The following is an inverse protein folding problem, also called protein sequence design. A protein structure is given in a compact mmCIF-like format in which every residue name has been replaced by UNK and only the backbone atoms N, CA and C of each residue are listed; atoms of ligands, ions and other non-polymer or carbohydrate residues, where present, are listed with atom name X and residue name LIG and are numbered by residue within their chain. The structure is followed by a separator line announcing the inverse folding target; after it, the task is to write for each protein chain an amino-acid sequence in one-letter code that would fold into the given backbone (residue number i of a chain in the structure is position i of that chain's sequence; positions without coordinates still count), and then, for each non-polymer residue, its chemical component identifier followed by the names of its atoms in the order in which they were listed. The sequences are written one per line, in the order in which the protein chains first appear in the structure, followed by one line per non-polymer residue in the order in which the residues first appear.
data_IF_340165199026
#
_entry.id   IF_340165199026
#
_cell.length_a   1.000
_cell.length_b   1.000
_cell.length_c   1.000
_cell.angle_alpha   90.00
_cell.angle_beta   90.00
_cell.angle_gamma   90.00
#
_symmetry.space_group_name_H-M   'P 1'
#
loop_
_entity.id
_entity.type
_entity.pdbx_description
1 polymer ?
#
# COMPACT_ATOMS: atom_id res chain seq x y z
N UNK A 1 11.36 16.34 -4.47
CA UNK A 1 12.80 15.84 -4.91
C UNK A 1 12.86 15.02 -6.35
N UNK A 2 12.04 14.44 -6.68
CA UNK A 2 12.09 14.41 -8.33
C UNK A 2 12.74 15.24 -9.24
N UNK A 3 12.11 16.35 -9.42
CA UNK A 3 12.89 17.31 -10.23
C UNK A 3 14.29 17.71 -9.85
N UNK A 4 14.96 17.59 -8.41
CA UNK A 4 15.76 17.49 -8.33
C UNK A 4 16.79 16.22 -8.87
N UNK A 5 16.51 15.27 -8.27
CA UNK A 5 16.50 13.74 -8.58
C UNK A 5 17.12 14.20 -10.21
N UNK A 6 15.69 14.31 -10.81
CA UNK A 6 16.41 14.73 -12.38
C UNK A 6 16.68 15.53 -13.07
N UNK A 7 17.22 16.27 -12.39
CA UNK A 7 18.37 17.50 -12.88
C UNK A 7 19.82 17.01 -12.93
N UNK A 8 19.72 16.57 -11.49
CA UNK A 8 21.13 15.58 -10.98
C UNK A 8 21.74 14.33 -11.87
N UNK A 9 20.36 13.65 -12.73
CA UNK A 9 20.74 12.77 -13.55
C UNK A 9 20.99 13.54 -14.96
N UNK A 10 20.39 14.50 -15.38
CA UNK A 10 20.73 14.97 -16.63
C UNK A 10 21.97 16.14 -16.44
N UNK A 11 22.62 16.29 -15.40
CA UNK A 11 23.91 16.68 -15.20
C UNK A 11 24.84 16.28 -15.52
N UNK A 12 24.49 14.86 -14.97
CA UNK A 12 26.00 14.15 -14.95
C UNK A 12 25.74 13.01 -15.86
N UNK A 13 25.00 12.81 -17.24
CA UNK A 13 24.29 11.91 -18.08
C UNK A 13 24.89 13.28 -19.71
N UNK A 14 24.81 14.99 -19.34
CA UNK A 14 25.12 15.05 -20.41
C UNK A 14 26.85 15.49 -20.52
N UNK A 15 27.49 15.19 -19.14
CA UNK A 15 28.87 15.83 -19.39
C UNK A 15 29.65 15.52 -20.14
N UNK A 16 29.15 14.35 -21.46
CA UNK A 16 29.92 14.03 -22.45
C UNK A 16 29.36 13.78 -23.62
N UNK A 17 28.34 14.90 -23.95
CA UNK A 17 27.10 15.12 -24.77
C UNK A 17 26.67 13.61 -25.59
N UNK A 18 26.84 12.87 -24.89
CA UNK A 18 26.26 11.17 -25.00
C UNK A 18 25.02 10.24 -24.74
N UNK A 19 23.56 11.58 -24.92
CA UNK A 19 22.32 10.99 -24.72
C UNK A 19 21.86 11.38 -24.15
N UNK A 20 20.56 12.36 -24.79
CA UNK A 20 19.36 13.27 -23.76
C UNK A 20 18.15 12.05 -23.21
N UNK A 21 18.00 12.28 -22.20
CA UNK A 21 17.11 10.86 -20.96
C UNK A 21 15.54 12.06 -21.78
N UNK A 22 14.50 11.22 -22.53
CA UNK A 22 13.43 12.03 -22.29
C UNK A 22 12.64 11.95 -20.59
N UNK A 23 11.89 12.94 -20.90
CA UNK A 23 10.95 12.85 -19.61
C UNK A 23 10.08 11.05 -19.40
N UNK A 24 9.46 10.82 -20.73
CA UNK A 24 9.09 9.61 -20.21
C UNK A 24 10.33 8.75 -20.22
N UNK A 25 11.52 8.15 -20.66
CA UNK A 25 12.89 7.72 -20.15
C UNK A 25 13.09 7.81 -18.57
N UNK A 26 12.73 8.99 -18.55
CA UNK A 26 13.37 9.32 -16.95
C UNK A 26 12.47 8.63 -15.86
N UNK A 27 11.08 9.05 -16.09
CA UNK A 27 9.50 8.03 -15.96
C UNK A 27 9.99 6.79 -15.89
N UNK A 28 9.71 6.17 -16.70
CA UNK A 28 10.39 4.71 -16.67
C UNK A 28 11.48 4.23 -15.75
N UNK A 29 12.69 4.92 -15.65
CA UNK A 29 13.86 4.40 -14.92
C UNK A 29 13.25 5.07 -13.44
N UNK A 30 12.75 6.24 -13.13
CA UNK A 30 12.59 6.51 -12.00
C UNK A 30 11.76 5.05 -10.96
N UNK A 31 10.83 4.67 -11.94
CA UNK A 31 9.77 3.89 -11.57
C UNK A 31 10.42 2.72 -11.14
N UNK A 32 11.49 2.01 -12.02
CA UNK A 32 12.27 0.78 -11.54
C UNK A 32 13.10 1.20 -10.83
N UNK A 33 13.88 2.57 -10.51
CA UNK A 33 14.51 2.65 -9.40
C UNK A 33 14.12 2.38 -8.04
N UNK A 34 13.25 3.18 -7.99
CA UNK A 34 12.01 3.16 -6.50
C UNK A 34 11.89 1.99 -6.22
N UNK A 35 11.19 0.79 -7.08
CA UNK A 35 11.08 -0.21 -6.59
C UNK A 35 11.79 -1.16 -6.50
N UNK A 36 13.14 -1.13 -6.99
CA UNK A 36 14.54 -2.02 -6.50
C UNK A 36 15.36 -1.55 -5.14
N UNK A 37 14.79 -0.20 -4.45
CA UNK A 37 15.15 0.41 -3.51
C UNK A 37 13.84 0.16 -2.71
N UNK A 38 12.73 -0.14 -2.78
CA UNK A 38 11.44 -0.33 -2.11
C UNK A 38 11.94 -2.31 -1.80
N UNK A 39 12.03 -3.07 -2.61
CA UNK A 39 12.61 -4.73 -2.37
C UNK A 39 13.56 -4.47 -1.69
N UNK A 40 14.71 -3.68 -1.32
CA UNK A 40 15.90 -3.64 -1.49
C UNK A 40 15.68 -3.20 0.44
N UNK A 41 14.98 -2.36 1.22
CA UNK A 41 14.66 -2.29 2.54
C UNK A 41 14.01 -3.39 3.05
N UNK A 42 13.21 -4.70 2.19
CA UNK A 42 12.70 -5.95 2.74
C UNK A 42 13.74 -6.96 2.95
N UNK A 43 14.57 -6.98 2.15
CA UNK A 43 15.66 -7.52 1.93
C UNK A 43 16.98 -7.40 3.08
N UNK A 44 17.21 -5.94 3.33
CA UNK A 44 18.05 -5.40 4.92
C UNK A 44 17.49 -5.90 5.47
N UNK A 45 16.19 -5.71 6.08
CA UNK A 45 15.26 -6.09 7.15
C UNK A 45 15.45 -7.51 7.45
N UNK A 46 15.31 -8.15 6.97
CA UNK A 46 15.19 -9.74 6.78
C UNK A 46 16.58 -9.95 7.24
N UNK A 47 17.59 -9.82 6.67
CA UNK A 47 19.31 -9.79 6.90
C UNK A 47 19.91 -9.26 8.37
N UNK A 48 19.11 -8.36 8.47
CA UNK A 48 19.70 -7.38 10.03
C UNK A 48 18.69 -8.50 11.09
N UNK A 49 17.38 -8.77 10.63
CA UNK A 49 16.75 -9.87 12.06
C UNK A 49 17.84 -10.89 12.11
N UNK A 50 17.85 -11.77 10.86
CA UNK A 50 19.12 -13.06 11.08
C UNK A 50 20.41 -12.55 11.87
N UNK A 51 20.96 -11.86 11.05
CA UNK A 51 21.73 -11.07 12.39
C UNK A 51 21.97 -11.25 13.81
N UNK A 52 20.89 -10.14 14.20
CA UNK A 52 20.42 -9.97 15.53
C UNK A 52 20.15 -11.51 16.36
N UNK A 53 19.58 -12.62 15.61
CA UNK A 53 19.15 -13.70 15.84
C UNK A 53 20.63 -14.44 16.16
N UNK A 54 21.63 -14.04 15.65
CA UNK A 54 23.38 -14.85 15.60
C UNK A 54 23.63 -14.44 17.00
N UNK A 55 23.86 -12.98 17.19
CA UNK A 55 24.20 -12.00 17.97
C UNK A 55 23.51 -12.22 19.60
N UNK A 56 24.05 -12.89 20.21
CA UNK A 56 23.67 -13.14 21.70
C UNK A 56 23.97 -12.48 22.57
N UNK A 57 24.70 -11.01 22.12
CA UNK A 57 25.18 -9.78 22.90
C UNK A 57 24.27 -8.94 22.48
N UNK A 58 23.39 -8.53 23.09
CA UNK A 58 22.98 -7.20 22.77
C UNK A 58 23.67 -5.41 22.76
N UNK A 59 24.33 -5.19 21.96
CA UNK A 59 25.17 -4.19 21.80
C UNK A 59 25.50 -3.86 21.00
N UNK A 60 24.34 -3.50 20.17
CA UNK A 60 23.96 -2.67 18.98
C UNK A 60 23.71 -1.46 18.95
N UNK A 61 24.76 -0.24 18.22
CA UNK A 61 24.82 0.95 19.24
C UNK A 61 23.70 1.79 17.91
N UNK A 62 23.47 0.98 17.13
CA UNK A 62 22.32 1.74 16.25
C UNK A 62 20.93 0.94 16.43
N UNK A 63 19.89 1.16 16.33
CA UNK A 63 18.69 0.54 15.98
C UNK A 63 18.06 0.70 14.69
N UNK A 64 19.35 0.45 13.80
CA UNK A 64 18.86 -0.14 12.02
C UNK A 64 17.53 -0.75 12.01
N UNK A 65 17.40 -1.84 12.35
CA UNK A 65 15.98 -2.24 12.24
C UNK A 65 14.61 -1.87 12.42
N UNK A 66 14.93 -0.98 13.55
CA UNK A 66 13.84 0.47 13.90
C UNK A 66 13.27 1.08 13.17
N UNK A 67 14.85 1.45 12.55
CA UNK A 67 14.64 2.63 11.19
C UNK A 67 13.89 2.15 9.98
N UNK A 68 14.45 0.66 9.81
CA UNK A 68 13.86 0.44 8.41
C UNK A 68 12.34 -0.34 8.38
N UNK A 69 12.12 -0.61 9.84
CA UNK A 69 10.33 -0.73 10.45
C UNK A 69 9.94 0.26 9.96
N UNK A 70 10.03 1.73 10.78
CA UNK A 70 9.60 2.98 10.76
C UNK A 70 9.26 3.28 9.12
N UNK A 71 10.62 2.94 8.24
CA UNK A 71 10.22 2.95 6.65
C UNK A 71 9.32 1.95 5.74
N UNK A 72 9.59 1.26 6.83
CA UNK A 72 8.51 -0.27 6.22
C UNK A 72 6.57 0.19 6.36
N UNK A 73 7.08 0.93 7.92
CA UNK A 73 5.32 1.34 8.06
C UNK A 73 4.82 2.60 7.51
N UNK A 74 5.84 3.15 7.00
CA UNK A 74 5.87 4.55 5.88
C UNK A 74 4.48 3.88 4.79
N UNK A 75 4.67 2.49 4.57
CA UNK A 75 4.07 1.25 3.06
C UNK A 75 2.79 1.49 4.01
N UNK A 76 2.95 1.25 5.26
CA UNK A 76 1.42 0.60 6.14
C UNK A 76 0.21 0.81 5.33
N UNK A 77 -0.74 0.10 5.11
CA UNK A 77 -2.44 0.95 4.55
C UNK A 77 -3.04 -0.18 5.26
N UNK A 78 -4.61 0.65 5.91
CA UNK A 78 -5.39 -0.39 5.92
C UNK A 78 -6.66 -0.05 5.31
N UNK A 79 -7.35 -1.23 5.14
CA UNK A 79 -8.37 -1.16 3.64
C UNK A 79 -9.49 -2.10 4.46
N UNK A 80 -10.73 -1.98 3.95
CA UNK A 80 -11.83 -2.87 4.56
C UNK A 80 -11.91 -3.91 3.01
N UNK A 81 -11.80 -5.00 2.57
CA UNK A 81 -11.63 -5.98 1.26
C UNK A 81 -13.43 -5.79 1.36
N UNK A 82 -13.39 -6.18 -0.35
CA UNK A 82 -14.47 -5.83 -1.02
C UNK A 82 -14.86 -7.31 -0.98
N UNK A 83 -16.24 -7.63 -0.20
CA UNK A 83 -17.00 -8.68 -0.46
C UNK A 83 -17.85 -8.77 -2.24
N UNK A 84 -17.21 -9.95 -2.69
CA UNK A 84 -17.58 -10.79 -3.90
C UNK A 84 -18.69 -12.18 -4.03
N UNK A 85 -18.51 -12.36 -2.63
CA UNK A 85 -20.00 -13.57 -2.46
C UNK A 85 -19.25 -14.96 -1.96
N UNK A 86 -19.78 -15.87 -1.43
CA UNK A 86 -19.18 -17.02 -0.89
C UNK A 86 -17.86 -16.99 0.02
N UNK A 87 -17.76 -16.18 0.60
CA UNK A 87 -16.48 -15.96 1.22
C UNK A 87 -15.65 -15.24 0.73
N UNK A 88 -15.73 -14.56 -0.68
CA UNK A 88 -14.49 -14.38 -1.35
C UNK A 88 -14.19 -13.22 -1.36
N UNK A 89 -13.15 -12.39 -1.34
CA UNK A 89 -12.81 -11.10 -0.90
C UNK A 89 -11.95 -11.22 -1.89
N UNK A 90 -11.53 -9.35 -2.32
CA UNK A 90 -10.58 -8.87 -2.84
C UNK A 90 -9.81 -8.49 -2.21
N UNK A 91 -8.64 -8.34 -2.75
CA UNK A 91 -7.27 -7.68 -2.17
C UNK A 91 -7.41 -6.58 -2.78
N UNK A 92 -6.67 -5.17 -1.94
CA UNK A 92 -6.61 -3.96 -2.96
C UNK A 92 -5.54 -3.89 -3.92
N UNK A 93 -5.65 -3.49 -5.00
CA UNK A 93 -4.58 -4.17 -6.46
C UNK A 93 -3.22 -3.02 -5.99
N UNK A 94 -3.11 -2.50 -5.09
CA UNK A 94 -1.58 -2.25 -4.35
C UNK A 94 -0.97 -3.15 -3.50
N UNK A 95 -1.63 -3.87 -3.41
CA UNK A 95 -1.10 -4.62 -2.53
C UNK A 95 0.13 -5.04 -2.19
N UNK A 96 1.46 -5.57 -2.07
CA UNK A 96 2.21 -6.04 -1.57
C UNK A 96 1.96 -7.67 -0.76
N UNK A 97 2.05 -6.68 0.31
CA UNK A 97 2.02 -8.38 1.82
C UNK A 97 1.15 -7.52 2.42
N UNK A 98 0.43 -9.08 2.83
CA UNK A 98 -0.44 -8.45 3.92
C UNK A 98 0.05 -9.46 5.27
N UNK A 99 -0.26 -7.75 6.46
CA UNK A 99 0.83 -8.00 7.39
C UNK A 99 -0.92 -8.83 8.66
N UNK A 100 -1.76 -8.02 8.60
CA UNK A 100 -2.92 -8.87 9.59
C UNK A 100 -4.31 -8.49 8.47
N UNK A 101 -5.10 -9.72 8.44
CA UNK A 101 -6.94 -9.72 8.63
C UNK A 101 -7.43 -9.55 9.67
N UNK A 102 -8.36 -8.23 9.87
CA UNK A 102 -9.30 -8.67 11.11
C UNK A 102 -10.84 -8.39 10.75
N UNK A 103 -11.30 -9.17 11.45
CA UNK A 103 -12.89 -9.77 11.02
C UNK A 103 -13.71 -9.06 12.63
N UNK A 104 -14.37 -7.54 12.36
CA UNK A 104 -15.56 -7.20 12.86
C UNK A 104 -16.57 -7.91 13.19
N UNK A 105 -16.96 -7.97 14.25
CA UNK A 105 -18.19 -9.29 14.28
C UNK A 105 -19.75 -8.20 14.44
N UNK A 106 -19.31 -6.75 14.39
CA UNK A 106 -20.13 -6.18 14.71
C UNK A 106 -20.40 -4.62 13.88
N UNK A 107 -21.81 -5.32 12.84
CA UNK A 107 -21.95 -3.97 12.22
C UNK A 107 -22.68 -2.78 13.05
N UNK A 108 -22.88 -1.72 13.30
CA UNK A 108 -23.53 -0.62 13.85
C UNK A 108 -24.72 -0.24 12.86
N UNK A 109 -24.14 0.04 11.71
CA UNK A 109 -25.11 0.44 10.71
C UNK A 109 -24.91 0.47 9.25
N UNK A 110 -25.55 0.70 8.31
CA UNK A 110 -24.83 0.56 6.80
C UNK A 110 -25.94 1.60 6.03
N UNK A 111 -25.54 1.69 5.04
CA UNK A 111 -26.35 3.18 4.68
C UNK A 111 -25.65 3.71 2.58
N UNK A 112 -26.33 4.84 2.69
CA UNK A 112 -25.42 5.50 1.45
C UNK A 112 -25.27 6.93 1.55
N UNK A 113 -24.18 7.70 0.85
CA UNK A 113 -23.90 8.88 1.16
C UNK A 113 -24.82 9.45 0.87
N UNK A 114 -25.35 10.93 1.20
CA UNK A 114 -26.72 11.66 0.76
C UNK A 114 -25.64 13.40 0.24
N UNK A 115 -24.41 12.88 0.88
CA UNK A 115 -24.28 14.29 -0.08
C UNK A 115 -22.34 14.29 0.48
N UNK A 116 -21.69 15.20 -0.18
CA UNK A 116 -20.33 14.86 -0.28
C UNK A 116 -19.26 16.16 0.62
N UNK A 117 -18.93 16.00 1.51
CA UNK A 117 -17.99 17.19 2.51
C UNK A 117 -16.64 16.43 2.36
N UNK A 118 -15.73 16.99 2.41
CA UNK A 118 -14.07 16.77 2.86
C UNK A 118 -14.55 16.16 3.98
N UNK A 119 -13.65 14.68 4.52
CA UNK A 119 -13.85 14.38 5.79
C UNK A 119 -14.90 14.05 6.76
N UNK A 120 -15.71 14.20 5.85
CA UNK A 120 -17.66 13.96 6.57
C UNK A 120 -17.98 13.00 6.05
N UNK A 121 -19.18 12.01 6.74
CA UNK A 121 -19.91 10.91 6.05
C UNK A 121 -21.57 11.91 6.54
N UNK A 122 -21.81 12.00 5.56
CA UNK A 122 -23.44 12.68 5.47
C UNK A 122 -24.48 11.80 5.07
N UNK A 123 -25.26 10.96 5.33
CA UNK A 123 -26.68 10.75 5.51
C UNK A 123 -27.48 11.06 6.06
N UNK A 124 -28.59 11.41 5.04
CA UNK A 124 -30.37 12.09 5.68
C UNK A 124 -31.30 11.17 6.17
N UNK A 125 -30.47 9.90 5.88
CA UNK A 125 -31.56 8.67 5.66
C UNK A 125 -30.93 7.99 7.28
N UNK A 126 -29.76 8.09 7.74
CA UNK A 126 -29.27 7.47 9.03
C UNK A 126 -29.92 8.20 10.48
N UNK A 127 -29.68 7.40 11.60
CA UNK A 127 -29.47 8.19 12.79
C UNK A 127 -28.46 7.50 13.72
N UNK A 128 -27.13 8.50 13.32
CA UNK A 128 -25.65 7.74 13.77
C UNK A 128 -26.05 7.83 15.46
N UNK A 129 -26.49 9.23 16.28
CA UNK A 129 -27.03 8.55 17.97
C UNK A 129 -27.59 7.59 18.13
N UNK A 130 -28.82 7.25 17.20
CA UNK A 130 -29.67 6.04 17.60
C UNK A 130 -28.86 5.03 17.81
N UNK A 131 -27.60 4.61 16.25
CA UNK A 131 -27.07 3.52 16.25
C UNK A 131 -26.12 3.40 17.25
N UNK A 132 -25.91 4.52 17.96
CA UNK A 132 -24.76 4.58 18.92
C UNK A 132 -23.33 4.26 17.99
N UNK A 133 -23.14 4.94 17.32
CA UNK A 133 -22.17 5.50 16.81
C UNK A 133 -20.96 6.13 17.73
N UNK A 134 -19.91 5.85 18.38
CA UNK A 134 -19.07 6.36 18.64
C UNK A 134 -17.46 6.76 18.60
N UNK A 135 -16.65 8.06 18.77
CA UNK A 135 -15.44 8.51 18.17
C UNK A 135 -14.56 7.00 18.33
N UNK A 136 -13.68 6.83 17.29
CA UNK A 136 -12.52 5.37 17.39
C UNK A 136 -13.92 3.88 16.55
N UNK A 137 -14.94 4.18 15.79
CA UNK A 137 -15.87 3.50 15.28
C UNK A 137 -14.84 3.77 13.88
N UNK A 138 -14.96 2.17 13.07
CA UNK A 138 -14.37 2.50 11.84
C UNK A 138 -15.30 2.44 10.46
N UNK A 139 -15.26 3.60 9.84
CA UNK A 139 -16.14 3.26 8.27
C UNK A 139 -15.56 2.96 7.25
N UNK A 140 -16.14 1.79 6.46
CA UNK A 140 -15.94 2.00 5.40
C UNK A 140 -16.60 2.21 3.77
N UNK A 141 -15.52 2.50 3.13
CA UNK A 141 -16.49 3.04 1.92
C UNK A 141 -16.26 1.65 0.77
N UNK A 142 -17.29 0.70 0.90
CA UNK A 142 -17.99 -0.61 0.19
C UNK A 142 -17.66 -0.82 -0.96
N UNK A 143 -17.05 0.55 -1.72
CA UNK A 143 -16.80 0.52 -3.55
C UNK A 143 -15.56 0.66 -3.63
N UNK A 144 -14.75 1.43 -2.60
CA UNK A 144 -13.63 1.86 -2.71
C UNK A 144 -12.50 0.50 -1.81
N UNK A 145 -12.92 0.65 -0.65
CA UNK A 145 -12.30 -0.49 0.54
C UNK A 145 -11.65 0.34 1.19
N UNK A 146 -11.49 1.91 0.75
CA UNK A 146 -11.55 2.63 1.72
C UNK A 146 -11.74 2.72 3.02
N UNK A 147 -10.95 3.29 4.58
CA UNK A 147 -11.40 2.96 5.93
C UNK A 147 -11.07 4.37 6.59
N UNK A 148 -11.98 4.78 7.63
CA UNK A 148 -11.56 6.06 8.16
C UNK A 148 -11.87 5.68 9.45
N UNK A 149 -11.54 6.62 10.26
CA UNK A 149 -11.82 6.47 11.82
C UNK A 149 -13.47 7.78 11.83
N UNK A 150 -13.77 7.21 12.82
CA UNK A 150 -15.12 8.88 13.32
C UNK A 150 -14.18 9.19 14.52
N UNK A 151 -13.86 10.23 14.25
CA UNK A 151 -13.71 11.46 14.73
C UNK A 151 -14.63 12.37 15.65
N UNK A 152 -16.02 12.23 15.32
CA UNK A 152 -16.36 13.34 16.11
C UNK A 152 -18.16 12.89 15.75
N UNK A 153 -18.86 12.79 16.51
CA UNK A 153 -20.90 12.72 15.81
C UNK A 153 -20.87 13.87 16.20
N UNK A 154 -21.29 14.84 14.49
CA UNK A 154 -22.21 16.20 15.08
C UNK A 154 -23.41 16.54 14.90
N UNK A 155 -23.94 15.68 14.06
CA UNK A 155 -25.77 15.17 14.28
C UNK A 155 -26.12 13.89 13.82
N UNK A 156 -27.65 13.57 14.67
CA UNK A 156 -27.86 12.48 13.95
C UNK A 156 -27.51 11.64 12.19
N UNK A 157 -27.07 12.42 11.20
CA UNK A 157 -26.82 12.53 10.22
C UNK A 157 -25.76 12.42 9.30
N UNK A 158 -24.80 13.03 10.51
CA UNK A 158 -23.23 13.59 10.10
C UNK A 158 -22.67 13.18 11.32
N UNK A 159 -21.64 12.55 10.56
CA UNK A 159 -20.15 12.40 11.55
C UNK A 159 -18.89 12.71 10.41
N UNK A 160 -18.12 13.14 11.48
CA UNK A 160 -16.45 13.62 10.79
C UNK A 160 -15.81 12.45 10.65
N UNK A 161 -15.13 12.11 10.13
CA UNK A 161 -13.69 11.23 9.68
C UNK A 161 -12.33 11.69 10.18
N UNK A 162 -11.48 10.68 10.19
CA UNK A 162 -10.07 10.79 10.18
C UNK A 162 -9.60 11.46 8.62
N UNK A 163 -10.29 10.41 7.65
CA UNK A 163 -9.64 10.61 6.33
C UNK A 163 -11.12 11.00 5.73
N UNK A 164 -10.46 11.36 3.96
CA UNK A 164 -11.87 11.79 3.57
C UNK A 164 -11.51 10.29 2.65
N UNK A 165 -12.74 9.42 2.51
CA UNK A 165 -13.07 8.35 1.79
C UNK A 165 -14.32 8.30 0.87
N UNK A 166 -14.95 9.39 1.04
CA UNK A 166 -16.02 9.62 0.50
C UNK A 166 -16.05 10.81 -1.05
N UNK A 167 -15.71 10.29 -1.79
CA UNK A 167 -16.12 11.59 -3.09
C UNK A 167 -16.89 11.40 -3.99
N UNK A 168 -18.14 10.78 -3.91
CA UNK A 168 -19.37 10.61 -4.91
C UNK A 168 -20.69 10.74 -4.02
N UNK A 169 -21.62 10.83 -4.09
CA UNK A 169 -22.84 10.84 -3.88
C UNK A 169 -23.56 9.27 -3.64
N UNK A 170 -24.46 8.60 -3.12
CA UNK A 170 -24.97 7.32 -3.29
C UNK A 170 -23.90 6.20 -3.40
N UNK A 171 -23.03 6.51 -2.67
CA UNK A 171 -21.68 5.34 -2.04
C UNK A 171 -22.45 4.63 -0.80
N UNK A 172 -22.20 3.39 -0.85
CA UNK A 172 -22.45 2.62 0.40
C UNK A 172 -21.48 2.38 1.03
N UNK A 173 -22.15 2.75 2.78
CA UNK A 173 -21.04 2.63 3.25
C UNK A 173 -20.86 1.41 4.76
N UNK A 174 -20.19 0.92 5.44
CA UNK A 174 -20.36 0.17 6.97
C UNK A 174 -20.16 0.74 7.76
N UNK A 175 -20.54 0.82 9.05
CA UNK A 175 -19.59 1.07 10.06
C UNK A 175 -19.63 -0.15 11.09
N UNK A 176 -18.13 -0.50 11.77
CA UNK A 176 -17.79 -1.29 12.38
C UNK A 176 -17.95 -0.84 13.97
N UNK A 177 -18.07 -1.51 15.11
CA UNK A 177 -17.34 -1.24 15.94
C UNK A 177 -15.86 -1.67 16.63
N UNK A 178 -15.06 -0.90 16.87
CA UNK A 178 -14.12 -1.19 17.13
C UNK A 178 -13.29 -1.76 18.81
N UNK A 179 -14.32 -1.78 19.21
CA UNK A 179 -14.14 -2.63 20.71
C UNK A 179 -13.43 -3.62 20.85
N UNK A 180 -12.34 -4.00 21.77
CA UNK A 180 -11.59 -5.35 21.29
C UNK A 180 -12.40 -6.35 21.78
N UNK A 181 -13.11 -6.70 21.95
CA UNK A 181 -14.16 -7.63 22.14
C UNK A 181 -14.80 -8.17 20.93
N UNK A 182 -15.18 -6.79 20.05
CA UNK A 182 -15.44 -7.48 18.47
C UNK A 182 -14.63 -7.85 17.63
N UNK A 183 -13.29 -7.53 17.64
CA UNK A 183 -12.21 -7.74 16.60
C UNK A 183 -11.73 -8.94 17.21
N UNK A 184 -11.60 -9.84 15.89
CA UNK A 184 -10.69 -11.08 15.89
C UNK A 184 -9.89 -11.12 14.52
N UNK A 185 -8.86 -11.66 14.73
CA UNK A 185 -7.80 -11.39 13.90
C UNK A 185 -7.76 -12.92 13.13
N UNK A 186 -8.31 -13.06 11.38
CA UNK A 186 -8.47 -13.96 11.14
C UNK A 186 -6.65 -14.81 10.89
N UNK A 187 -6.89 -16.23 10.78
CA UNK A 187 -5.18 -16.99 10.87
C UNK A 187 -5.04 -17.30 9.18
N UNK A 188 -4.03 -17.08 9.02
CA UNK A 188 -3.69 -17.29 7.69
C UNK A 188 -3.13 -19.03 7.68
N UNK A 189 -4.09 -19.87 6.69
CA UNK A 189 -3.56 -21.12 6.14
C UNK A 189 -3.22 -21.55 5.04
N UNK A 190 -2.63 -22.21 4.49
CA UNK A 190 -2.26 -22.81 3.57
C UNK A 190 -3.82 -23.78 2.95
N UNK A 191 -3.55 -23.66 1.48
CA UNK A 191 -4.54 -23.83 1.33
C UNK A 191 -4.67 -25.21 0.91
N UNK A 192 -3.81 -26.24 0.83
CA UNK A 192 -3.98 -27.89 1.41
C UNK A 192 -3.76 -28.10 2.69
N UNK A 193 -3.58 -27.17 3.96
CA UNK A 193 -4.24 -27.03 5.71
C UNK A 193 -5.39 -27.08 5.38
N UNK A 194 -6.10 -26.18 5.01
CA UNK A 194 -7.99 -25.78 5.12
C UNK A 194 -8.46 -27.02 4.39
N UNK A 195 -8.11 -27.87 3.60
CA UNK A 195 -8.77 -29.22 3.13
C UNK A 195 -9.30 -29.75 4.68
N UNK A 196 -7.93 -29.90 5.48
CA UNK A 196 -8.21 -31.09 6.69
C UNK A 196 -9.11 -30.04 7.78
N UNK A 197 -8.73 -29.06 7.80
CA UNK A 197 -9.16 -28.08 8.96
C UNK A 197 -10.93 -28.70 8.78
N UNK A 198 -11.23 -28.28 7.39
CA UNK A 198 -13.00 -28.83 6.97
C UNK A 198 -13.64 -29.69 7.05
N UNK A 199 -12.46 -30.68 7.30
CA UNK A 199 -12.71 -32.38 7.38
C UNK A 199 -13.69 -32.65 8.37
N UNK A 200 -13.23 -31.85 9.58
CA UNK A 200 -13.36 -32.41 11.26
C UNK A 200 -14.24 -31.22 11.36
N UNK A 201 -15.69 -31.74 12.21
CA UNK A 201 -16.23 -30.55 12.79
C UNK A 201 -15.58 -29.75 14.43
N UNK A 202 -14.57 -30.47 14.32
CA UNK A 202 -13.75 -29.93 15.88
C UNK A 202 -12.49 -29.27 15.27
N UNK A 203 -12.39 -28.73 14.02
CA UNK A 203 -11.09 -28.27 13.87
C UNK A 203 -11.56 -27.32 12.77
N UNK A 204 -12.55 -27.64 12.49
CA UNK A 204 -13.60 -26.22 11.55
C UNK A 204 -13.07 -24.63 12.21
N UNK A 205 -12.82 -24.12 11.04
CA UNK A 205 -12.93 -22.68 11.40
C UNK A 205 -13.77 -22.04 12.06
N UNK A 206 -14.25 -20.89 13.08
CA UNK A 206 -15.47 -21.01 13.39
C UNK A 206 -14.66 -19.13 13.75
N UNK A 207 -16.11 -18.61 13.67
CA UNK A 207 -16.22 -17.05 13.94
C UNK A 207 -15.17 -16.20 14.82
N UNK A 208 -15.44 -17.31 15.57
CA UNK A 208 -14.27 -17.05 17.38
C UNK A 208 -12.79 -16.93 16.73
N UNK A 209 -12.49 -18.35 15.58
CA UNK A 209 -11.27 -18.27 15.01
C UNK A 209 -11.40 -18.74 13.79
N UNK A 210 -11.38 -17.73 13.28
CA UNK A 210 -11.83 -17.88 11.45
C UNK A 210 -9.80 -17.67 11.09
N UNK A 211 -10.60 -18.14 9.73
CA UNK A 211 -9.14 -18.68 9.23
C UNK A 211 -9.42 -17.97 7.77
N UNK A 212 -7.99 -17.40 7.17
CA UNK A 212 -8.32 -17.44 5.00
C UNK A 212 -7.05 -18.14 4.71
N UNK A 213 -7.42 -18.41 3.23
CA UNK A 213 -6.11 -18.91 2.45
C UNK A 213 -6.20 -17.74 1.09
N UNK A 214 -5.25 -17.04 1.17
CA UNK A 214 -5.05 -16.66 -0.57
C UNK A 214 -5.26 -17.71 -1.47
N UNK A 215 -5.76 -16.63 -2.60
CA UNK A 215 -6.12 -17.01 -3.84
C UNK A 215 -7.26 -18.07 -3.47
N UNK A 216 -8.48 -17.44 -4.04
CA UNK A 216 -9.60 -18.08 -4.17
C UNK A 216 -9.53 -18.84 -5.35
N UNK A 217 -11.54 -19.76 -5.66
CA UNK A 217 -11.90 -20.76 -7.14
C UNK A 217 -11.87 -19.55 -8.05
N UNK A 218 -10.72 -19.53 -8.84
CA UNK A 218 -11.03 -18.35 -9.91
C UNK A 218 -11.80 -19.75 -11.31
N UNK A 219 -13.12 -19.15 -11.11
CA UNK A 219 -13.88 -19.85 -11.96
C UNK A 219 -14.86 -19.00 -12.75
N UNK A 220 -14.86 -17.59 -12.98
CA UNK A 220 -15.88 -16.90 -13.14
C UNK A 220 -15.41 -16.69 -15.07
N UNK A 221 -15.51 -17.11 -15.81
CA UNK A 221 -15.14 -16.64 -17.37
C UNK A 221 -15.36 -15.07 -17.20
N UNK A 222 -14.78 -13.95 -17.48
CA UNK A 222 -15.02 -12.50 -17.43
C UNK A 222 -14.31 -11.93 -16.62
N UNK A 223 -13.95 -12.16 -15.06
CA UNK A 223 -13.26 -11.85 -13.84
C UNK A 223 -12.10 -11.39 -14.79
N UNK A 224 -11.57 -10.19 -14.48
CA UNK A 224 -10.15 -9.54 -14.81
C UNK A 224 -9.77 -9.41 -13.42
N UNK A 225 -9.71 -10.46 -12.84
CA UNK A 225 -9.19 -10.77 -11.48
C UNK A 225 -7.57 -10.65 -11.89
N UNK A 226 -6.78 -10.23 -11.53
CA UNK A 226 -4.96 -10.09 -11.14
C UNK A 226 -4.85 -11.07 -10.43
N UNK A 227 -3.99 -12.78 -11.20
CA UNK A 227 -3.99 -13.92 -10.06
C UNK A 227 -2.92 -13.20 -9.14
N UNK A 228 -4.06 -13.77 -8.27
CA UNK A 228 -3.36 -14.15 -6.46
C UNK A 228 -4.10 -12.72 -5.31
N UNK A 229 -5.13 -11.95 -6.37
CA UNK A 229 -5.87 -10.48 -5.55
C UNK A 229 -7.13 -10.94 -4.50
N UNK A 230 -7.43 -12.35 -4.65
CA UNK A 230 -8.41 -13.06 -3.55
C UNK A 230 -7.86 -13.47 -2.53
N UNK A 231 -8.97 -13.21 -1.58
CA UNK A 231 -8.72 -14.01 -0.15
C UNK A 231 -10.22 -14.79 0.09
N UNK A 232 -9.88 -16.12 0.43
CA UNK A 232 -11.14 -16.48 0.93
C UNK A 232 -11.02 -16.90 2.36
N UNK A 233 -12.21 -16.42 2.68
CA UNK A 233 -12.46 -16.37 4.24
C UNK A 233 -13.04 -17.36 4.92
N UNK A 234 -13.02 -18.44 5.99
CA UNK A 234 -13.91 -19.53 6.84
C UNK A 234 -13.62 -18.95 8.01
N UNK A 235 -15.08 -19.04 8.50
CA UNK A 235 -16.18 -19.96 7.81
C UNK A 235 -17.23 -18.81 7.03
N UNK A 236 -17.55 -19.84 6.34
CA UNK A 236 -18.85 -18.98 5.19
C UNK A 236 -19.80 -18.28 5.68
N UNK A 237 -20.01 -18.18 6.77
CA UNK A 237 -20.99 -17.63 7.58
C UNK A 237 -20.30 -15.82 8.02
N UNK A 238 -18.92 -15.37 8.00
CA UNK A 238 -18.37 -14.47 7.90
C UNK A 238 -18.22 -13.87 5.67
N UNK A 239 -19.47 -13.40 5.62
CA UNK A 239 -19.96 -13.10 4.52
C UNK A 239 -20.28 -11.60 3.75
N UNK A 240 -20.04 -10.55 4.85
CA UNK A 240 -21.00 -9.18 5.36
C UNK A 240 -20.01 -8.35 4.82
N UNK A 241 -19.82 -7.30 3.47
CA UNK A 241 -19.33 -6.15 3.22
C UNK A 241 -18.85 -5.52 4.33
N UNK A 242 -17.59 -4.97 4.51
CA UNK A 242 -17.47 -3.76 5.60
C UNK A 242 -16.68 -4.81 6.98
N UNK A 243 -16.94 -6.08 7.17
CA UNK A 243 -16.64 -6.84 8.57
C UNK A 243 -15.14 -6.97 8.37
N UNK A 244 -14.48 -7.30 6.82
CA UNK A 244 -12.88 -7.72 7.26
C UNK A 244 -12.07 -6.90 6.28
N UNK A 245 -10.89 -6.31 7.66
CA UNK A 245 -10.53 -5.06 7.53
C UNK A 245 -8.79 -5.85 7.18
N UNK A 246 -8.20 -5.26 6.30
CA UNK A 246 -6.62 -5.69 6.11
C UNK A 246 -6.23 -4.57 6.14
N UNK A 247 -4.75 -4.85 6.97
CA UNK A 247 -3.58 -4.64 7.17
C UNK A 247 -2.33 -5.16 6.05
N UNK A 248 -1.83 -3.95 5.46
CA UNK A 248 -1.17 -4.76 4.55
C UNK A 248 0.03 -3.13 4.09
N UNK A 249 1.17 -3.81 3.61
CA UNK A 249 1.98 -3.25 2.98
C UNK A 249 1.71 -2.98 1.22
N UNK A 250 1.66 -1.53 1.15
CA UNK A 250 1.37 -1.31 0.06
C UNK A 250 2.41 -1.37 -1.24
N UNK A 251 2.56 -1.38 -2.29
CA UNK A 251 3.67 -0.71 -3.50
C UNK A 251 3.45 0.35 -3.16
N UNK A 252 4.87 1.37 -3.71
CA UNK A 252 4.89 2.24 -3.93
C UNK A 252 4.51 2.99 -4.95
N UNK A 253 3.25 4.52 -5.07
CA UNK A 253 2.99 5.01 -6.04
C UNK A 253 3.94 5.18 -6.67
N UNK A 254 3.82 4.95 -8.65
CA UNK A 254 4.56 5.17 -9.68
C UNK A 254 4.76 7.03 -9.79
N UNK A 255 6.08 7.28 -9.64
CA UNK A 255 6.79 8.46 -9.18
C UNK A 255 6.63 9.04 -10.99
N UNK A 256 6.08 9.84 -11.43
CA UNK A 256 5.70 10.86 -12.87
C UNK A 256 6.33 12.25 -12.38
N UNK A 257 7.31 12.55 -13.37
CA UNK A 257 7.52 13.98 -13.53
C UNK A 257 6.89 14.64 -14.26
N UNK A 258 6.09 15.86 -14.53
CA UNK A 258 5.16 16.00 -15.19
C UNK A 258 6.03 17.62 -15.74
N UNK A 259 5.65 18.04 -16.83
CA UNK A 259 6.14 18.91 -17.50
C UNK A 259 4.97 19.55 -18.52
N UNK A 260 5.48 20.73 -18.89
CA UNK A 260 4.41 21.56 -20.18
C UNK A 260 5.85 22.08 -21.08
N UNK A 261 5.55 21.96 -22.57
CA UNK A 261 6.51 22.56 -23.79
C UNK A 261 5.78 23.78 -23.67
N UNK A 262 6.62 25.17 -23.53
CA UNK A 262 6.25 26.38 -23.93
C UNK A 262 6.28 26.76 -25.31
N UNK A 263 6.94 25.81 -26.10
CA UNK A 263 7.30 25.93 -27.73
C UNK A 263 7.61 24.69 -28.48
N UNK A 264 7.77 24.81 -29.55
CA UNK A 264 8.69 23.68 -30.60
C UNK A 264 9.69 23.48 -30.59
N UNK A 265 10.56 22.47 -29.88
CA UNK A 265 11.97 22.34 -29.62
C UNK A 265 12.44 23.34 -28.20
N UNK A 266 12.13 23.55 -27.15
CA UNK A 266 12.39 24.22 -26.15
C UNK A 266 12.34 22.78 -25.37
N UNK A 267 12.98 23.17 -24.23
CA UNK A 267 13.03 21.69 -23.16
C UNK A 267 12.02 21.85 -22.31
N UNK A 268 11.65 20.58 -22.00
CA UNK A 268 9.92 20.57 -20.74
C UNK A 268 10.27 21.26 -19.82
N UNK A 269 9.58 22.06 -19.17
CA UNK A 269 9.64 22.72 -18.07
C UNK A 269 8.94 21.55 -17.25
N UNK A 270 9.42 21.72 -15.83
CA UNK A 270 8.32 21.10 -14.88
C UNK A 270 7.36 21.81 -14.44
N UNK A 271 6.36 21.23 -13.76
CA UNK A 271 5.14 21.45 -13.83
C UNK A 271 4.56 20.28 -12.78
N UNK A 272 4.72 20.94 -11.35
CA UNK A 272 3.88 20.56 -10.38
C UNK A 272 2.58 20.81 -10.35
N UNK A 273 1.77 21.55 -10.57
CA UNK A 273 0.62 21.76 -10.67
C UNK A 273 -0.32 20.50 -11.69
N UNK A 274 0.50 19.58 -12.15
CA UNK A 274 -0.23 18.89 -13.24
C UNK A 274 -0.86 17.50 -12.30
N UNK A 275 -2.15 17.45 -11.98
CA UNK A 275 -3.14 16.45 -11.34
C UNK A 275 -2.22 15.00 -11.80
N UNK A 276 -1.33 14.44 -12.19
CA UNK A 276 -0.62 13.41 -12.87
C UNK A 276 0.39 13.71 -12.14
N UNK A 277 1.12 14.42 -11.46
CA UNK A 277 2.26 14.77 -10.76
C UNK A 277 2.41 13.72 -9.54
N UNK A 278 3.21 13.30 -9.21
CA UNK A 278 3.66 12.55 -8.13
C UNK A 278 5.05 12.10 -7.61
N UNK A 279 5.39 12.50 -7.03
CA UNK A 279 6.83 12.28 -6.37
C UNK A 279 7.38 11.30 -5.99
N UNK A 280 8.77 10.75 -5.29
CA UNK A 280 8.83 9.46 -5.08
C UNK A 280 8.41 9.27 -3.17
N UNK A 281 8.18 8.11 -3.45
CA UNK A 281 7.25 7.81 -1.54
C UNK A 281 8.75 7.25 -0.98
N UNK A 282 10.20 7.54 -1.35
CA UNK A 282 11.13 7.43 -0.86
C UNK A 282 11.43 8.23 0.60
N UNK A 283 12.40 8.17 1.42
CA UNK A 283 12.98 9.01 2.51
C UNK A 283 13.95 10.23 1.61
N UNK A 284 14.06 11.30 1.76
CA UNK A 284 14.99 12.22 1.09
C UNK A 284 16.58 11.48 0.84
N UNK A 285 17.23 11.21 2.39
CA UNK A 285 18.35 10.09 2.79
C UNK A 285 18.76 9.51 1.48
N UNK A 286 17.87 8.44 0.46
CA UNK A 286 18.10 7.81 -0.64
C UNK A 286 17.82 8.36 -2.06
N UNK A 287 17.86 9.35 -1.80
CA UNK A 287 17.89 10.55 -3.12
C UNK A 287 19.67 10.02 -3.72
N UNK A 288 20.40 9.98 -3.37
CA UNK A 288 22.00 9.68 -4.03
C UNK A 288 21.75 7.93 -4.53
N UNK A 289 20.95 7.08 -3.69
CA UNK A 289 20.55 5.68 -4.53
C UNK A 289 19.91 5.85 -5.63
N UNK A 290 18.93 6.64 -5.34
CA UNK A 290 18.07 7.03 -6.64
C UNK A 290 18.54 7.34 -7.90
N UNK A 291 19.29 8.46 -7.76
CA UNK A 291 20.20 9.10 -8.69
C UNK A 291 21.05 7.61 -9.34
N UNK A 292 22.04 6.81 -8.74
CA UNK A 292 22.85 5.87 -9.13
C UNK A 292 21.92 4.86 -9.35
N UNK A 293 20.70 4.26 -9.39
CA UNK A 293 19.96 3.27 -10.13
C UNK A 293 19.77 4.07 -11.33
N UNK A 294 18.92 5.51 -11.51
CA UNK A 294 18.90 5.42 -12.41
C UNK A 294 19.92 5.75 -13.65
N UNK A 295 21.34 6.26 -13.18
CA UNK A 295 21.94 6.39 -14.07
C UNK A 295 23.00 4.78 -14.52
N UNK A 296 22.08 3.81 -13.71
CA UNK A 296 22.75 2.52 -13.90
C UNK A 296 22.00 2.10 -15.32
N UNK A 297 20.57 2.87 -15.42
CA UNK A 297 19.14 2.11 -16.17
C UNK A 297 19.62 3.11 -17.07
N UNK A 298 19.85 4.28 -17.31
CA UNK A 298 19.93 4.97 -18.33
C UNK A 298 21.15 4.72 -19.14
N UNK A 299 22.43 4.46 -19.02
CA UNK A 299 24.23 4.08 -18.77
C UNK A 299 23.71 2.63 -19.78
N UNK A 300 22.62 1.61 -19.17
CA UNK A 300 22.59 0.68 -19.89
C UNK A 300 22.17 1.13 -21.54
N UNK A 301 20.83 1.63 -21.45
CA UNK A 301 19.78 2.40 -22.54
C UNK A 301 20.91 2.91 -23.18
N UNK A 302 21.66 3.86 -23.44
CA UNK A 302 22.43 4.92 -24.45
C UNK A 302 24.13 3.39 -24.97
N UNK A 303 23.82 2.43 -24.00
CA UNK A 303 25.12 1.63 -24.31
C UNK A 303 26.65 2.27 -24.04
N UNK A 304 26.51 3.47 -23.07
CA UNK A 304 27.50 3.59 -22.17
C UNK A 304 27.89 3.05 -21.30
N UNK A 305 28.99 2.06 -21.15
CA UNK A 305 29.65 1.55 -20.28
C UNK A 305 29.94 2.02 -19.11
N UNK A 306 30.74 3.04 -19.20
CA UNK A 306 31.14 3.93 -18.38
C UNK A 306 30.29 4.58 -17.14
N UNK A 307 29.14 5.26 -17.83
CA UNK A 307 28.21 5.60 -16.90
C UNK A 307 27.39 4.49 -16.29
N UNK A 308 27.24 3.56 -16.92
CA UNK A 308 27.19 1.97 -16.16
C UNK A 308 27.23 1.28 -15.00
N UNK A 309 29.19 1.49 -15.38
CA UNK A 309 30.05 0.89 -14.49
C UNK A 309 29.74 2.20 -12.93
N UNK A 310 30.05 3.03 -13.60
CA UNK A 310 29.45 3.84 -12.22
C UNK A 310 29.06 4.23 -11.32
N UNK A 311 27.62 3.59 -11.81
CA UNK A 311 26.17 3.52 -10.96
C UNK A 311 26.29 2.45 -10.22
N UNK A 312 26.86 1.08 -10.80
CA UNK A 312 27.16 0.14 -10.43
C UNK A 312 28.34 0.04 -9.47
N UNK A 313 29.38 0.96 -9.15
CA UNK A 313 30.20 0.77 -8.36
C UNK A 313 30.09 1.61 -7.07
N UNK A 314 29.06 2.70 -7.53
CA UNK A 314 28.15 3.64 -6.23
C UNK A 314 27.29 2.56 -5.33
N UNK A 315 26.92 1.85 -6.07
CA UNK A 315 25.88 0.51 -5.36
C UNK A 315 26.57 0.06 -4.71
N UNK A 316 27.55 -0.57 -5.43
CA UNK A 316 28.48 -1.69 -4.41
C UNK A 316 29.13 -0.89 -3.17
N UNK A 317 29.71 0.50 -3.46
CA UNK A 317 30.01 1.03 -1.75
C UNK A 317 29.01 0.85 -1.32
N UNK A 318 28.08 1.70 -1.37
CA UNK A 318 26.78 2.25 -0.51
C UNK A 318 26.84 0.88 -0.39
N UNK A 319 26.17 -0.40 -0.45
CA UNK A 319 25.92 -1.58 -0.03
C UNK A 319 27.11 -2.63 1.34
N UNK A 320 28.29 -1.89 0.85
CA UNK A 320 29.52 -2.44 1.55
C UNK A 320 29.23 -1.83 2.99
N UNK A 321 28.93 -0.23 3.25
CA UNK A 321 29.44 0.83 3.86
C UNK A 321 27.97 0.01 5.18
N UNK A 322 26.90 0.17 4.38
CA UNK A 322 25.52 -0.66 5.02
C UNK A 322 25.92 -2.09 5.78
N UNK A 323 26.76 -3.04 4.89
CA UNK A 323 26.77 -4.44 5.57
C UNK A 323 27.45 -4.33 6.53
N UNK A 324 28.33 -3.60 7.09
CA UNK A 324 29.48 -2.91 8.05
C UNK A 324 29.01 -2.87 9.46
#
# INVERSE_FOLDING_TARGET
MINEVRNTVLSIANKNNFGYITPNDFNLYARQAQLDIFEDYFYQYNAWNVKQNVRQSGTGYADIVKSLEEVLDSFSATRALIYRGSSLYDLPENYYLINKINYYNTIKTTGNTTNVVANTLEDANADFVTDNIVVGDLVSNDVTGLAAFVTRVVSPTVIQLSNDIFDLVGIDYAIVSTTPSTIREIERVSQNKIFYLNSSPLTYPTTMYPAYVLGGADGTAGSSSTFGNTVTVYPDSIGTQGMVITQYIRYPRVPNWTYVQIGVNQEPSFDESNPDYQDFELPESDAPNLINKILQYAGVSIRDNTVAAFGKAEETEANNQEGQ
#
